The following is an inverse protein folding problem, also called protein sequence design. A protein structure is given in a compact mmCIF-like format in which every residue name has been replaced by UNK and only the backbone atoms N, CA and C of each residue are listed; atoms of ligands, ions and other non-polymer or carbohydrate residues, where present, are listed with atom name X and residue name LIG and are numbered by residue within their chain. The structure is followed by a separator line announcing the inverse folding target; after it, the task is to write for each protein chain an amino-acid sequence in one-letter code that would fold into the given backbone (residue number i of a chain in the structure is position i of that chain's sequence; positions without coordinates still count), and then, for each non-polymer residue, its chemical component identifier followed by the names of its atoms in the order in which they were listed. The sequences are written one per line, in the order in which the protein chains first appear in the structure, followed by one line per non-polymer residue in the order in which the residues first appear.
data_IF_378375566427
#
_entry.id   IF_378375566427
#
_cell.length_a   1.000
_cell.length_b   1.000
_cell.length_c   1.000
_cell.angle_alpha   90.00
_cell.angle_beta   90.00
_cell.angle_gamma   90.00
#
_symmetry.space_group_name_H-M   'P 1'
#
loop_
_entity.id
_entity.type
_entity.pdbx_description
1 polymer ?
#
# COMPACT_ATOMS: atom_id res chain seq x y z
N UNK A 1 24.25 21.74 -17.92
CA UNK A 1 23.27 21.01 -16.61
C UNK A 1 24.38 20.20 -15.67
N UNK A 2 24.65 20.74 -14.32
CA UNK A 2 25.67 20.03 -13.51
C UNK A 2 24.98 20.09 -11.97
N UNK A 3 24.36 19.63 -11.60
CA UNK A 3 23.56 19.90 -10.14
C UNK A 3 23.15 18.47 -9.41
N UNK A 4 23.34 17.68 -10.37
CA UNK A 4 22.83 16.33 -9.96
C UNK A 4 23.82 15.09 -9.40
N UNK A 5 24.85 15.53 -9.43
CA UNK A 5 25.89 14.43 -8.37
C UNK A 5 26.15 14.34 -7.31
N UNK A 6 26.49 15.55 -6.87
CA UNK A 6 26.74 15.56 -5.08
C UNK A 6 26.56 14.50 -4.24
N UNK A 7 25.30 14.38 -4.00
CA UNK A 7 24.40 13.97 -2.96
C UNK A 7 24.68 11.84 -3.21
N UNK A 8 24.58 11.57 -4.50
CA UNK A 8 24.45 10.43 -5.06
C UNK A 8 26.35 10.31 -4.67
N UNK A 9 27.20 10.71 -5.08
CA UNK A 9 28.50 10.18 -4.65
C UNK A 9 28.56 10.53 -2.95
N UNK A 10 27.91 11.12 -2.54
CA UNK A 10 28.76 11.11 -0.79
C UNK A 10 28.00 9.76 -0.60
N UNK A 11 26.45 9.15 -0.85
CA UNK A 11 25.79 7.43 -0.74
C UNK A 11 26.49 6.73 -1.39
N UNK A 12 26.90 6.91 -2.47
CA UNK A 12 27.76 6.00 -3.43
C UNK A 12 29.07 5.75 -2.70
N UNK A 13 29.71 6.63 -1.76
CA UNK A 13 31.30 6.53 -1.43
C UNK A 13 31.18 5.91 0.30
N UNK A 14 29.84 6.12 0.54
CA UNK A 14 29.86 5.56 2.07
C UNK A 14 29.24 4.10 1.85
N UNK A 15 28.52 3.70 0.88
CA UNK A 15 28.43 2.38 0.24
C UNK A 15 29.85 1.40 -0.20
N UNK A 16 30.02 2.28 -0.63
CA UNK A 16 31.64 1.75 -1.05
C UNK A 16 32.77 1.11 -0.06
N UNK A 17 32.64 2.35 1.26
CA UNK A 17 33.42 1.90 2.45
C UNK A 17 32.78 0.89 3.29
N UNK A 18 31.81 0.82 3.03
CA UNK A 18 30.77 -0.53 4.05
C UNK A 18 31.36 -1.87 3.62
N UNK A 19 32.03 -2.02 2.25
CA UNK A 19 32.91 -3.57 1.75
C UNK A 19 34.10 -3.33 2.25
N UNK A 20 34.78 -2.66 3.00
CA UNK A 20 36.34 -2.70 3.29
C UNK A 20 35.82 -3.01 5.06
N UNK A 21 35.61 -3.98 5.32
CA UNK A 21 35.80 -4.06 6.94
C UNK A 21 36.93 -3.43 7.94
N UNK A 22 38.13 -3.16 7.64
CA UNK A 22 38.76 -2.73 8.29
C UNK A 22 38.82 -0.68 8.31
N UNK A 23 38.10 -0.15 7.54
CA UNK A 23 37.48 1.17 8.03
C UNK A 23 36.72 1.89 8.29
N UNK A 24 35.54 0.51 8.65
CA UNK A 24 34.33 1.33 9.52
C UNK A 24 34.28 1.51 10.82
N UNK A 25 35.25 0.48 11.19
CA UNK A 25 35.28 0.77 12.90
C UNK A 25 36.59 2.40 13.28
N UNK A 26 37.34 2.67 12.52
CA UNK A 26 38.08 3.98 12.48
C UNK A 26 37.24 4.70 11.95
N UNK A 27 36.21 4.73 11.14
CA UNK A 27 35.31 5.89 10.91
C UNK A 27 34.26 6.13 11.53
N UNK A 28 33.40 5.72 12.09
CA UNK A 28 32.75 5.28 13.75
C UNK A 28 33.18 6.40 14.22
N UNK A 29 34.49 6.19 14.81
CA UNK A 29 35.16 6.49 15.98
C UNK A 29 35.24 8.31 16.27
N UNK A 30 35.04 8.65 14.44
CA UNK A 30 35.20 10.23 14.60
C UNK A 30 34.20 11.14 14.11
N UNK A 31 32.89 9.84 14.24
CA UNK A 31 31.93 10.82 13.99
C UNK A 31 31.02 11.17 15.27
N UNK A 32 30.07 12.75 14.81
CA UNK A 32 29.60 13.07 15.86
C UNK A 32 28.50 12.29 16.55
N UNK A 33 28.39 12.58 17.63
CA UNK A 33 27.01 12.11 18.97
C UNK A 33 25.69 11.91 17.68
N UNK A 34 25.52 13.08 17.21
CA UNK A 34 24.25 12.47 15.90
C UNK A 34 24.39 12.13 15.02
N UNK A 35 25.27 12.03 14.18
CA UNK A 35 25.83 11.08 12.92
C UNK A 35 25.58 9.57 13.30
N UNK A 36 26.08 9.73 14.60
CA UNK A 36 25.81 7.77 15.33
C UNK A 36 24.62 7.49 15.54
N UNK A 37 23.79 8.50 15.95
CA UNK A 37 22.16 7.71 16.19
C UNK A 37 22.08 8.07 14.81
N UNK A 38 21.63 9.09 13.85
CA UNK A 38 21.61 8.75 12.74
C UNK A 38 21.89 7.08 11.86
N UNK A 39 23.10 6.81 11.99
CA UNK A 39 23.36 5.46 11.51
C UNK A 39 22.47 4.10 12.63
N UNK A 40 22.72 4.39 13.26
CA UNK A 40 21.76 3.34 14.88
C UNK A 40 20.42 3.52 14.32
N UNK A 41 19.77 4.60 14.29
CA UNK A 41 18.42 4.51 13.09
C UNK A 41 18.08 4.17 11.95
N UNK A 42 19.05 3.93 11.17
CA UNK A 42 19.22 3.79 9.58
C UNK A 42 18.76 1.94 10.01
N UNK A 43 19.55 1.79 10.78
CA UNK A 43 19.93 -0.16 11.15
C UNK A 43 18.49 -0.32 12.10
N UNK A 44 18.26 0.25 12.74
CA UNK A 44 16.55 -0.11 13.32
C UNK A 44 15.73 -0.06 12.09
N UNK A 45 15.49 0.98 11.10
CA UNK A 45 14.56 0.85 10.13
C UNK A 45 14.52 -0.45 9.13
N UNK A 46 16.06 -0.82 9.18
CA UNK A 46 16.09 -2.06 8.43
C UNK A 46 15.73 -3.46 8.88
N UNK A 47 15.92 -3.57 10.28
CA UNK A 47 15.47 -4.23 11.27
C UNK A 47 14.16 -4.24 11.86
N UNK A 48 13.63 -2.91 11.44
CA UNK A 48 12.28 -3.44 12.19
C UNK A 48 11.38 -4.35 11.66
N UNK A 49 10.75 -5.26 12.62
CA UNK A 49 9.87 -6.02 12.92
C UNK A 49 8.17 -5.39 12.84
N UNK A 50 8.00 -4.67 13.18
CA UNK A 50 6.34 -3.89 13.23
C UNK A 50 7.01 -2.32 12.86
N UNK A 51 5.46 -2.11 12.17
CA UNK A 51 5.45 -0.88 11.76
C UNK A 51 5.50 0.07 12.54
N UNK A 52 5.16 -0.01 14.16
CA UNK A 52 5.49 0.97 15.03
C UNK A 52 6.69 1.15 15.67
N UNK A 53 7.09 0.54 16.03
CA UNK A 53 9.00 0.71 15.87
C UNK A 53 9.85 1.42 14.13
N UNK A 54 8.95 0.88 13.16
CA UNK A 54 9.77 1.50 11.86
C UNK A 54 9.22 3.19 11.92
N UNK A 55 8.07 3.06 12.36
CA UNK A 55 7.55 4.96 12.44
C UNK A 55 8.31 5.91 13.37
N UNK A 56 8.75 4.89 14.54
CA UNK A 56 9.19 5.81 16.02
C UNK A 56 10.70 6.42 15.24
N UNK A 57 11.22 5.25 14.66
CA UNK A 57 12.53 5.59 13.62
C UNK A 57 12.59 6.33 12.58
N UNK A 58 11.88 6.43 11.63
CA UNK A 58 11.80 6.97 11.16
C UNK A 58 11.27 8.35 11.36
N UNK A 59 10.39 8.87 11.92
CA UNK A 59 10.03 9.92 12.60
C UNK A 59 11.23 11.04 13.53
N UNK A 60 12.10 10.34 14.21
CA UNK A 60 12.81 10.41 14.88
C UNK A 60 13.81 10.59 13.86
N UNK A 61 14.61 9.92 12.26
CA UNK A 61 15.64 10.58 11.42
C UNK A 61 14.87 11.59 10.49
N UNK A 62 13.72 12.16 10.19
CA UNK A 62 13.10 13.40 9.99
C UNK A 62 13.67 14.67 10.52
N UNK A 63 13.39 14.45 12.16
CA UNK A 63 14.09 15.34 13.18
C UNK A 63 15.06 15.88 12.65
N UNK A 64 16.00 14.18 12.92
CA UNK A 64 17.26 15.18 12.90
C UNK A 64 18.14 15.16 11.70
N UNK A 65 17.01 15.07 10.44
CA UNK A 65 17.79 15.19 8.91
C UNK A 65 17.53 16.80 8.34
N UNK A 66 16.47 17.62 9.61
CA UNK A 66 15.86 18.81 9.56
C UNK A 66 14.40 18.44 8.49
N UNK A 67 14.16 17.03 7.98
CA UNK A 67 13.39 17.43 6.84
C UNK A 67 11.86 17.36 7.77
N UNK A 68 11.80 18.07 8.81
CA UNK A 68 10.46 18.66 8.99
C UNK A 68 10.26 20.17 8.89
N UNK A 69 11.55 21.29 9.02
CA UNK A 69 11.58 21.97 7.88
C UNK A 69 11.04 22.05 6.52
N UNK A 70 10.86 21.14 5.55
CA UNK A 70 10.26 20.97 4.64
C UNK A 70 8.78 20.42 5.24
N UNK A 71 8.40 19.56 5.54
CA UNK A 71 7.08 19.61 5.83
C UNK A 71 5.82 21.00 6.83
N UNK A 72 6.66 21.72 7.12
CA UNK A 72 6.44 23.05 7.76
C UNK A 72 5.95 24.11 6.50
N UNK A 73 6.79 24.51 5.67
CA UNK A 73 6.90 25.38 4.69
C UNK A 73 6.04 24.57 3.62
N UNK A 74 5.01 25.18 3.20
CA UNK A 74 4.22 24.74 2.43
C UNK A 74 4.87 25.19 1.08
N UNK A 75 4.87 25.84 0.39
CA UNK A 75 5.86 26.27 -0.77
C UNK A 75 6.45 24.86 -1.24
N UNK A 76 5.95 24.96 -2.31
CA UNK A 76 6.49 23.88 -3.63
C UNK A 76 6.18 23.73 -5.09
N UNK A 77 7.01 23.85 -5.74
CA UNK A 77 6.69 23.82 -7.45
C UNK A 77 5.75 22.48 -7.27
N UNK A 78 5.68 21.05 -6.93
CA UNK A 78 4.46 20.37 -7.22
C UNK A 78 3.64 20.01 -7.15
N UNK A 79 2.92 21.38 -5.80
CA UNK A 79 1.32 21.61 -5.59
C UNK A 79 1.04 22.44 -5.74
N UNK A 80 -0.70 23.44 -6.13
CA UNK A 80 -0.33 24.67 -5.90
C UNK A 80 -1.46 24.80 -4.64
N UNK A 81 -0.10 25.27 -3.27
CA UNK A 81 -0.50 25.62 -2.30
C UNK A 81 -1.66 26.51 -1.57
N UNK A 82 -1.17 27.89 -2.17
CA UNK A 82 -2.72 29.14 -2.52
C UNK A 82 -3.48 28.38 -2.79
N UNK A 83 -3.86 27.20 -3.56
CA UNK A 83 -5.27 26.72 -3.73
C UNK A 83 -5.75 25.95 -2.20
N UNK A 84 -4.76 24.90 -2.01
CA UNK A 84 -5.05 24.25 -0.78
C UNK A 84 -4.88 24.97 0.48
N UNK A 85 -4.34 26.01 0.29
CA UNK A 85 -4.31 26.76 1.56
C UNK A 85 -6.48 27.49 1.88
N UNK A 86 -6.18 27.74 0.69
CA UNK A 86 -7.84 28.74 0.38
C UNK A 86 -8.73 27.78 0.89
N UNK A 87 -8.70 26.51 0.31
CA UNK A 87 -9.64 25.65 0.65
C UNK A 87 -9.37 25.11 2.12
N UNK A 88 -8.51 24.56 2.40
CA UNK A 88 -8.48 24.79 3.86
C UNK A 88 -9.05 25.39 4.75
N UNK A 89 -8.91 27.03 4.64
CA UNK A 89 -9.72 27.78 5.66
C UNK A 89 -11.21 27.89 4.96
N UNK A 90 -11.97 27.65 4.11
CA UNK A 90 -13.08 27.19 3.70
C UNK A 90 -13.56 26.48 4.46
N UNK A 91 -12.64 24.98 4.72
CA UNK A 91 -12.94 24.11 5.11
C UNK A 91 -13.30 24.20 6.62
N UNK A 92 -12.37 24.91 7.23
CA UNK A 92 -12.58 25.55 8.66
C UNK A 92 -13.72 26.34 9.05
N UNK A 93 -13.74 27.10 8.11
CA UNK A 93 -14.90 28.05 8.26
C UNK A 93 -16.84 27.17 8.54
N UNK A 94 -16.46 26.31 7.10
CA UNK A 94 -17.87 25.55 7.38
C UNK A 94 -18.21 24.65 8.50
N UNK A 95 -17.09 24.24 9.17
CA UNK A 95 -16.88 23.09 10.00
C UNK A 95 -17.44 24.13 11.06
N UNK A 96 -16.45 25.47 11.17
CA UNK A 96 -16.94 26.16 12.58
C UNK A 96 -18.30 26.50 12.52
N UNK A 97 -18.81 26.99 11.16
CA UNK A 97 -20.82 27.33 11.40
C UNK A 97 -21.47 26.23 11.26
N UNK A 98 -21.03 25.31 11.53
CA UNK A 98 -21.78 24.03 11.29
C UNK A 98 -22.71 23.88 10.16
N UNK A 99 -22.90 24.20 8.89
CA UNK A 99 -23.04 24.56 8.00
C UNK A 99 -23.28 22.99 7.24
N UNK A 100 -23.99 22.06 7.70
CA UNK A 100 -24.07 21.04 7.25
C UNK A 100 -24.67 21.28 5.22
N UNK A 101 -25.34 22.03 4.80
CA UNK A 101 -25.49 22.26 3.45
C UNK A 101 -24.50 22.65 2.61
N UNK A 102 -23.66 23.61 3.26
CA UNK A 102 -22.14 23.98 2.63
C UNK A 102 -21.62 22.97 2.63
N UNK A 103 -20.99 22.25 3.61
CA UNK A 103 -20.23 21.14 3.55
C UNK A 103 -20.58 19.92 2.53
N UNK A 104 -22.03 19.51 2.57
CA UNK A 104 -22.20 18.68 1.54
C UNK A 104 -22.36 18.98 0.03
N UNK A 105 -22.23 20.70 -0.22
CA UNK A 105 -22.16 21.20 -1.73
C UNK A 105 -20.97 21.06 -1.86
N UNK A 106 -19.92 21.40 -0.56
CA UNK A 106 -18.27 21.91 -1.07
C UNK A 106 -17.66 20.09 -1.16
N UNK A 107 -18.20 19.48 -0.71
CA UNK A 107 -17.77 17.79 -1.16
C UNK A 107 -17.99 17.34 -2.23
N UNK A 108 -19.32 17.66 -2.95
CA UNK A 108 -19.94 17.03 -3.94
C UNK A 108 -19.00 17.96 -5.00
N UNK A 109 -18.57 18.56 -4.87
CA UNK A 109 -17.92 19.37 -5.93
C UNK A 109 -16.45 19.41 -5.96
N UNK A 110 -15.86 18.80 -5.16
CA UNK A 110 -14.51 19.03 -5.06
C UNK A 110 -13.57 17.35 -4.52
N UNK A 111 -14.21 16.86 -4.52
CA UNK A 111 -13.73 15.39 -4.29
C UNK A 111 -13.09 14.45 -5.10
N UNK A 112 -11.60 15.08 -5.02
CA UNK A 112 -10.73 14.64 -6.66
C UNK A 112 -9.49 14.38 -5.14
N UNK A 113 -8.58 13.03 -6.45
CA UNK A 113 -7.45 12.11 -5.47
C UNK A 113 -6.36 13.25 -5.33
N UNK A 114 -6.00 13.90 -6.85
CA UNK A 114 -4.83 15.08 -6.50
C UNK A 114 -5.33 16.35 -6.95
N UNK A 115 -6.03 16.60 -6.21
CA UNK A 115 -6.68 18.15 -6.22
C UNK A 115 -5.61 18.53 -5.92
N UNK A 116 -5.14 19.80 -7.01
CA UNK A 116 -4.05 21.01 -6.61
C UNK A 116 -2.93 20.38 -6.77
N UNK A 117 -2.58 19.14 -7.08
CA UNK A 117 -1.36 18.17 -7.20
C UNK A 117 -0.75 17.83 -6.09
N UNK A 118 -1.83 17.37 -4.92
CA UNK A 118 -1.31 17.11 -4.10
C UNK A 118 -0.69 15.64 -3.96
N UNK A 119 -0.81 14.43 -4.78
CA UNK A 119 -0.08 13.62 -4.81
C UNK A 119 0.99 13.28 -5.54
N UNK A 120 1.92 14.42 -5.92
CA UNK A 120 2.87 14.88 -6.71
C UNK A 120 4.11 13.75 -6.06
N UNK A 121 4.73 12.89 -6.80
CA UNK A 121 5.52 11.85 -6.07
C UNK A 121 6.78 12.60 -5.18
N UNK A 122 6.79 13.65 -5.78
CA UNK A 122 8.18 14.76 -5.29
C UNK A 122 8.19 15.00 -3.90
N UNK A 123 6.53 14.87 -3.43
CA UNK A 123 6.05 15.53 -2.45
C UNK A 123 6.76 14.44 -0.91
N UNK A 124 6.45 13.34 -1.69
CA UNK A 124 6.75 11.99 -0.82
C UNK A 124 8.14 11.28 -0.54
N UNK A 125 9.34 11.68 -1.51
CA UNK A 125 10.39 11.19 -1.66
C UNK A 125 11.27 12.44 -0.86
N UNK A 126 10.55 13.29 0.24
CA UNK A 126 11.83 14.41 0.67
C UNK A 126 11.93 14.03 2.28
N UNK A 127 11.07 12.75 3.19
CA UNK A 127 10.63 12.94 4.36
C UNK A 127 10.32 11.34 4.61
N UNK A 128 11.25 10.13 5.47
CA UNK A 128 10.59 9.01 5.70
C UNK A 128 9.24 8.64 5.84
N UNK A 129 8.47 9.85 7.00
CA UNK A 129 7.06 9.90 7.14
C UNK A 129 6.41 11.01 6.71
N UNK A 130 4.96 10.75 6.41
CA UNK A 130 4.13 12.00 6.00
C UNK A 130 4.69 12.69 4.67
N UNK A 131 4.07 14.37 4.77
CA UNK A 131 4.78 15.12 3.55
C UNK A 131 4.06 16.57 3.96
N UNK A 132 3.85 17.62 3.45
CA UNK A 132 3.22 19.14 3.87
C UNK A 132 2.51 18.89 4.90
N UNK A 133 2.69 19.51 5.58
CA UNK A 133 1.45 20.14 6.84
C UNK A 133 0.05 20.37 6.49
N UNK A 134 0.09 20.92 5.10
CA UNK A 134 -0.75 21.83 4.93
C UNK A 134 -1.56 20.77 4.24
N UNK A 135 -1.11 19.33 3.40
CA UNK A 135 -1.56 18.65 2.62
C UNK A 135 -2.61 17.95 3.75
N UNK A 136 -1.58 17.33 4.81
CA UNK A 136 -1.99 16.06 5.86
C UNK A 136 -3.32 17.06 6.57
N UNK A 137 -3.34 18.21 6.82
CA UNK A 137 -4.60 18.96 7.17
C UNK A 137 -5.52 18.83 6.29
N UNK A 138 -5.42 19.32 4.85
CA UNK A 138 -6.46 19.38 3.87
C UNK A 138 -7.35 17.95 4.31
N UNK A 139 -6.05 16.85 4.40
CA UNK A 139 -7.07 15.76 3.94
C UNK A 139 -7.69 15.29 5.65
N UNK A 140 -6.78 15.79 6.64
CA UNK A 140 -7.89 15.42 7.64
C UNK A 140 -8.95 16.71 7.99
N UNK A 141 -9.20 17.47 7.23
CA UNK A 141 -10.27 18.23 7.55
C UNK A 141 -11.53 17.27 6.74
N UNK A 142 -10.96 17.02 5.46
CA UNK A 142 -11.95 16.77 4.40
C UNK A 142 -12.56 14.86 4.95
N UNK A 143 -11.48 14.13 5.87
CA UNK A 143 -12.27 13.56 6.77
C UNK A 143 -13.38 13.72 7.55
N UNK A 144 -12.85 14.62 8.36
CA UNK A 144 -13.39 15.05 9.54
C UNK A 144 -14.98 15.67 8.95
N UNK A 145 -15.33 16.76 7.48
CA UNK A 145 -16.41 16.72 6.77
C UNK A 145 -16.72 15.51 6.32
N UNK A 146 -16.67 14.68 5.95
CA UNK A 146 -17.44 13.42 5.43
C UNK A 146 -17.89 12.71 6.72
N UNK A 147 -17.13 12.72 7.76
CA UNK A 147 -17.52 12.28 9.20
C UNK A 147 -18.69 12.88 9.93
N UNK A 148 -18.78 14.50 9.64
CA UNK A 148 -20.04 15.51 10.24
C UNK A 148 -21.36 15.19 9.41
N UNK A 149 -20.90 15.23 7.94
CA UNK A 149 -22.20 13.97 7.07
C UNK A 149 -22.33 13.07 7.35
N UNK A 150 -22.28 12.24 7.84
CA UNK A 150 -22.18 11.05 8.12
C UNK A 150 -23.17 11.24 9.12
N UNK A 151 -22.54 12.06 10.58
CA UNK A 151 -23.09 12.11 11.82
C UNK A 151 -24.59 12.95 12.22
N UNK A 152 -24.64 13.45 10.67
CA UNK A 152 -25.77 15.10 10.61
C UNK A 152 -27.25 14.46 11.15
N UNK A 153 -27.68 14.90 11.89
CA UNK A 153 -29.52 14.68 12.15
C UNK A 153 -30.40 14.34 11.29
N UNK A 154 -31.37 13.79 11.68
CA UNK A 154 -32.04 13.63 10.59
C UNK A 154 -32.73 15.09 10.05
N UNK A 155 -33.45 15.91 11.07
CA UNK A 155 -33.06 17.22 10.93
C UNK A 155 -32.54 18.47 10.16
N UNK A 156 -31.44 18.04 10.04
CA UNK A 156 -30.33 18.68 9.17
C UNK A 156 -30.11 17.97 7.87
N UNK A 157 -30.04 16.49 7.47
CA UNK A 157 -29.70 16.07 6.37
C UNK A 157 -30.54 14.42 6.65
N UNK A 158 -31.58 14.35 5.78
CA UNK A 158 -32.73 13.49 5.45
C UNK A 158 -31.90 11.77 4.97
N UNK A 159 -32.07 11.06 5.26
CA UNK A 159 -31.39 9.75 5.43
C UNK A 159 -31.38 9.23 4.01
N UNK A 160 -32.11 9.51 2.66
CA UNK A 160 -32.52 9.32 1.68
C UNK A 160 -30.91 10.21 0.84
N UNK A 161 -31.59 11.70 1.05
CA UNK A 161 -30.07 13.00 0.85
C UNK A 161 -28.86 12.20 1.15
N UNK A 162 -28.80 11.52 2.73
CA UNK A 162 -27.28 11.42 3.20
C UNK A 162 -26.52 10.13 2.25
N UNK A 163 -27.70 9.13 1.92
CA UNK A 163 -26.97 8.12 1.17
C UNK A 163 -26.89 8.34 -0.25
N UNK A 164 -27.49 9.10 -0.65
CA UNK A 164 -27.16 9.35 -2.26
C UNK A 164 -26.32 10.15 -2.23
N UNK A 165 -25.52 11.19 -1.58
CA UNK A 165 -24.42 11.95 -1.00
C UNK A 165 -23.24 10.74 -0.97
N UNK A 166 -22.79 9.97 -0.32
CA UNK A 166 -21.96 8.99 -0.19
C UNK A 166 -21.70 8.02 -1.42
N UNK A 167 -23.25 7.69 -2.15
CA UNK A 167 -22.88 7.21 -3.18
C UNK A 167 -22.46 7.79 -4.47
N UNK A 168 -22.84 9.23 -5.05
CA UNK A 168 -21.87 9.81 -5.46
C UNK A 168 -20.66 10.33 -5.00
N UNK A 169 -20.40 10.52 -4.06
CA UNK A 169 -18.78 11.23 -3.40
C UNK A 169 -17.87 9.74 -3.69
N UNK A 170 -18.64 8.63 -3.35
CA UNK A 170 -17.95 7.30 -3.74
C UNK A 170 -17.52 7.27 -5.23
N UNK A 171 -18.58 7.22 -6.05
CA UNK A 171 -18.43 7.59 -7.72
C UNK A 171 -17.45 8.76 -8.05
N UNK A 172 -17.19 9.66 -7.19
CA UNK A 172 -16.73 11.19 -7.74
C UNK A 172 -15.19 10.20 -7.63
N UNK A 173 -14.93 10.30 -6.12
CA UNK A 173 -13.71 9.86 -5.47
C UNK A 173 -12.58 8.36 -6.03
N UNK A 174 -14.02 7.61 -6.47
CA UNK A 174 -13.60 6.12 -6.88
C UNK A 174 -12.89 5.13 -5.94
N UNK A 175 -13.13 4.18 -6.19
CA UNK A 175 -12.19 3.20 -5.31
C UNK A 175 -10.55 2.81 -5.53
N UNK A 176 -9.91 2.56 -4.25
CA UNK A 176 -8.70 2.32 -4.62
C UNK A 176 -8.48 0.88 -4.57
N UNK A 177 -7.67 0.44 -5.41
CA UNK A 177 -7.36 -1.17 -5.44
C UNK A 177 -5.89 -1.23 -5.39
N UNK A 178 -5.96 -2.64 -4.95
CA UNK A 178 -4.19 -3.14 -4.41
C UNK A 178 -3.78 -4.27 -5.49
N UNK A 179 -2.96 -3.67 -6.18
CA UNK A 179 -2.41 -4.47 -7.60
C UNK A 179 -1.01 -5.61 -7.22
N UNK A 180 -1.02 -7.22 -6.73
CA UNK A 180 -0.34 -7.71 -6.79
C UNK A 180 0.18 -8.40 -8.12
N UNK A 181 1.64 -7.72 -8.26
CA UNK A 181 2.17 -7.83 -9.97
C UNK A 181 2.83 -9.78 -9.77
N UNK A 182 3.02 -10.27 -10.42
CA UNK A 182 3.99 -11.61 -10.69
C UNK A 182 5.48 -11.10 -10.55
N UNK A 183 5.71 -12.07 -10.37
CA UNK A 183 7.12 -11.67 -9.66
C UNK A 183 8.25 -12.98 -9.18
N UNK A 184 8.33 -14.25 -9.71
CA UNK A 184 8.99 -14.83 -9.39
C UNK A 184 8.90 -15.32 -8.19
N UNK A 185 10.22 -15.51 -7.23
CA UNK A 185 10.28 -15.59 -6.16
C UNK A 185 10.35 -14.52 -4.91
N UNK A 186 9.94 -13.39 -5.56
CA UNK A 186 9.82 -11.77 -5.12
C UNK A 186 8.26 -11.85 -4.82
N UNK A 187 7.19 -12.91 -5.35
CA UNK A 187 5.59 -12.77 -4.76
C UNK A 187 5.53 -12.64 -3.35
N UNK A 188 6.41 -13.47 -2.43
CA UNK A 188 6.26 -13.70 -0.98
C UNK A 188 6.24 -11.59 -0.26
N UNK A 189 6.90 -10.98 -1.24
CA UNK A 189 6.93 -9.55 -0.36
C UNK A 189 5.57 -8.99 -0.34
N UNK A 190 4.97 -9.67 -1.24
CA UNK A 190 3.53 -9.03 -0.88
C UNK A 190 2.36 -9.51 0.16
N UNK A 191 3.00 -10.24 0.84
CA UNK A 191 2.15 -10.61 2.19
C UNK A 191 3.08 -9.83 3.15
N UNK A 192 4.03 -9.11 3.17
CA UNK A 192 4.62 -8.17 4.23
C UNK A 192 3.93 -6.95 3.65
N UNK A 193 3.70 -6.66 2.61
CA UNK A 193 2.57 -6.04 2.38
C UNK A 193 1.14 -5.75 2.97
N UNK A 194 0.60 -6.81 2.38
CA UNK A 194 -0.61 -6.76 2.81
C UNK A 194 -0.96 -7.39 4.26
N UNK A 195 0.18 -7.25 5.30
CA UNK A 195 -0.09 -7.52 6.35
C UNK A 195 0.24 -6.09 7.08
N UNK A 196 0.93 -5.41 6.57
CA UNK A 196 1.69 -3.69 6.93
C UNK A 196 0.22 -3.07 6.83
N UNK A 197 -0.52 -3.10 5.47
CA UNK A 197 -2.09 -2.79 5.29
C UNK A 197 -2.92 -3.08 6.17
N UNK A 198 -3.03 -4.42 6.10
CA UNK A 198 -4.19 -5.15 7.56
C UNK A 198 -4.16 -4.64 8.81
N UNK A 199 -2.61 -4.78 9.40
CA UNK A 199 -2.68 -3.94 10.50
C UNK A 199 -2.95 -2.89 10.92
N UNK A 200 -2.70 -2.17 9.87
CA UNK A 200 -2.81 -0.63 9.91
C UNK A 200 -4.70 -0.45 9.44
N UNK A 201 -5.52 -1.52 9.19
CA UNK A 201 -6.80 -1.78 8.89
C UNK A 201 -7.51 -0.72 7.27
N UNK A 202 -6.21 -0.65 6.67
CA UNK A 202 -6.38 -0.04 5.21
C UNK A 202 -6.17 -0.82 4.40
N UNK A 203 -5.99 -2.20 4.18
CA UNK A 203 -6.28 -3.03 3.19
C UNK A 203 -7.41 -2.78 2.28
N UNK A 204 -7.36 -2.37 0.85
CA UNK A 204 -8.09 -2.10 -0.36
C UNK A 204 -9.19 -3.10 -0.42
N UNK A 205 -10.34 -2.90 -0.52
CA UNK A 205 -11.64 -4.35 -1.02
C UNK A 205 -11.28 -4.81 -1.99
N UNK A 206 -10.39 -3.54 -3.12
CA UNK A 206 -10.32 -4.15 -4.38
C UNK A 206 -8.82 -5.05 -4.80
N UNK A 207 -8.57 -6.46 -4.51
CA UNK A 207 -7.17 -6.54 -4.72
C UNK A 207 -7.43 -7.70 -6.33
N UNK A 208 -5.81 -6.95 -7.32
CA UNK A 208 -5.97 -7.50 -8.40
C UNK A 208 -4.46 -8.24 -8.53
N UNK A 209 -4.80 -9.30 -9.07
CA UNK A 209 -3.62 -10.55 -9.09
C UNK A 209 -3.20 -10.59 -9.84
N UNK A 210 -1.54 -11.05 -10.70
CA UNK A 210 -1.25 -11.45 -11.67
C UNK A 210 -0.24 -12.39 -11.29
N UNK A 211 -0.28 -13.91 -11.77
CA UNK A 211 0.98 -14.93 -11.78
C UNK A 211 1.23 -15.71 -10.15
N UNK A 212 2.30 -14.98 -9.68
CA UNK A 212 2.73 -15.55 -8.14
C UNK A 212 1.50 -14.38 -7.02
N UNK A 213 0.88 -13.54 -7.74
CA UNK A 213 0.97 -12.29 -6.76
C UNK A 213 -1.09 -12.47 -6.94
N UNK A 214 -1.53 -13.31 -8.08
CA UNK A 214 -3.02 -13.90 -7.67
C UNK A 214 -2.99 -15.25 -7.05
N UNK A 215 -2.23 -15.30 -6.37
CA UNK A 215 -1.75 -16.94 -5.68
C UNK A 215 -1.99 -16.18 -4.09
N UNK A 216 -1.44 -14.97 -3.88
CA UNK A 216 -1.14 -14.32 -2.87
C UNK A 216 -2.66 -13.37 -2.15
N UNK A 217 -3.46 -13.15 -3.81
CA UNK A 217 -4.33 -12.18 -3.87
C UNK A 217 -5.87 -13.49 -3.20
N UNK A 218 -5.80 -14.75 -3.99
CA UNK A 218 -6.86 -15.12 -3.69
C UNK A 218 -6.90 -15.58 -2.12
N UNK A 219 -5.54 -15.95 -1.57
CA UNK A 219 -5.09 -16.39 0.02
C UNK A 219 -5.61 -15.08 0.71
N UNK A 220 -5.62 -13.96 0.41
CA UNK A 220 -6.20 -13.11 1.41
C UNK A 220 -7.86 -13.03 1.19
N UNK A 221 -8.50 -13.11 -0.11
CA UNK A 221 -9.64 -12.51 -0.54
C UNK A 221 -10.49 -13.55 0.14
N UNK A 222 -10.08 -14.54 0.59
CA UNK A 222 -10.72 -15.81 1.07
C UNK A 222 -11.07 -15.35 2.40
N UNK A 223 -10.29 -14.61 3.12
CA UNK A 223 -10.33 -14.97 4.59
C UNK A 223 -10.66 -13.24 4.87
N UNK A 224 -11.45 -13.45 6.08
CA UNK A 224 -12.19 -11.96 6.69
C UNK A 224 -11.14 -11.31 7.25
N UNK A 225 -10.87 -9.99 7.77
CA UNK A 225 -10.22 -9.40 8.73
C UNK A 225 -9.66 -9.84 9.92
N UNK A 226 -10.25 -10.92 10.93
CA UNK A 226 -10.08 -11.36 11.71
C UNK A 226 -8.94 -12.56 11.45
N UNK A 227 -9.77 -13.13 10.50
CA UNK A 227 -8.73 -14.03 10.19
C UNK A 227 -7.38 -13.87 9.30
N UNK A 228 -7.35 -12.97 8.37
CA UNK A 228 -5.78 -12.55 7.68
C UNK A 228 -4.96 -11.86 9.27
N UNK A 229 -5.65 -11.57 10.15
CA UNK A 229 -4.98 -11.37 11.73
C UNK A 229 -4.38 -12.16 12.13
N UNK A 230 -4.88 -13.09 12.23
CA UNK A 230 -4.68 -14.38 12.89
C UNK A 230 -3.32 -15.44 12.29
N UNK A 231 -3.51 -15.18 10.86
CA UNK A 231 -2.76 -16.03 10.32
C UNK A 231 -1.57 -15.32 10.17
N UNK A 232 -1.12 -13.61 10.24
CA UNK A 232 -0.31 -13.11 10.30
C UNK A 232 0.52 -13.14 11.64
N UNK A 233 -0.39 -13.69 12.87
CA UNK A 233 0.06 -13.61 14.11
C UNK A 233 0.51 -14.75 14.54
N UNK A 234 0.26 -16.26 14.09
CA UNK A 234 0.31 -17.27 13.96
C UNK A 234 1.30 -17.89 13.72
N UNK A 235 2.42 -17.56 13.02
CA UNK A 235 3.85 -17.39 12.15
C UNK A 235 3.43 -18.66 11.38
N UNK A 236 2.08 -19.00 10.83
CA UNK A 236 1.38 -19.36 10.17
C UNK A 236 1.67 -18.96 8.20
N UNK A 237 2.52 -18.46 8.02
CA UNK A 237 3.35 -18.33 6.83
C UNK A 237 2.34 -19.29 5.90
N UNK A 238 1.66 -18.68 5.05
CA UNK A 238 1.34 -20.11 4.01
C UNK A 238 2.26 -20.26 3.74
N UNK A 239 2.20 -21.72 3.46
CA UNK A 239 3.22 -22.56 2.59
C UNK A 239 3.04 -21.96 1.42
N UNK A 240 3.94 -21.25 0.30
CA UNK A 240 4.20 -20.94 -0.82
C UNK A 240 5.17 -22.07 -1.19
N UNK A 241 4.81 -22.75 -2.17
CA UNK A 241 5.96 -24.08 -2.74
C UNK A 241 7.30 -24.04 -2.55
N UNK A 242 7.90 -25.07 -1.96
CA UNK A 242 8.91 -25.46 -1.62
C UNK A 242 10.40 -24.49 -1.28
N UNK A 243 10.80 -24.40 -0.39
CA UNK A 243 11.84 -24.01 -0.10
C UNK A 243 12.92 -24.82 -0.59
N UNK A 244 13.03 -25.10 -1.88
CA UNK A 244 14.13 -26.01 -2.89
C UNK A 244 15.47 -25.58 -2.61
N UNK A 245 16.03 -25.07 -1.68
CA UNK A 245 17.61 -24.38 -1.74
C UNK A 245 18.78 -24.50 -2.56
N UNK A 246 19.06 -25.59 -2.98
CA UNK A 246 19.66 -26.29 -3.79
C UNK A 246 19.20 -26.98 -4.79
N UNK A 247 18.03 -27.05 -5.47
CA UNK A 247 17.16 -27.37 -6.72
C UNK A 247 17.71 -26.62 -7.90
N UNK A 248 19.06 -26.35 -8.51
CA UNK A 248 19.63 -25.96 -9.52
C UNK A 248 19.01 -25.20 -10.60
N UNK A 249 19.57 -24.46 -11.13
CA UNK A 249 19.10 -23.38 -11.96
C UNK A 249 18.76 -24.38 -13.23
N UNK A 250 19.35 -25.32 -13.84
CA UNK A 250 19.54 -25.71 -14.66
C UNK A 250 17.86 -26.84 -14.82
N UNK A 251 17.03 -27.41 -13.99
CA UNK A 251 15.84 -27.51 -13.76
C UNK A 251 14.87 -26.78 -13.94
N UNK A 252 15.15 -25.52 -13.43
CA UNK A 252 14.25 -24.41 -13.78
C UNK A 252 14.22 -23.89 -15.16
N UNK A 253 15.51 -23.79 -15.77
CA UNK A 253 15.41 -23.43 -17.21
C UNK A 253 15.02 -24.71 -18.37
N UNK A 254 15.59 -25.76 -17.54
CA UNK A 254 15.17 -27.10 -18.53
C UNK A 254 13.59 -26.85 -18.84
N UNK A 255 12.99 -26.94 -17.45
CA UNK A 255 11.42 -26.97 -17.69
C UNK A 255 10.83 -25.32 -18.22
N UNK A 256 11.43 -24.25 -18.53
CA UNK A 256 11.13 -23.43 -19.07
C UNK A 256 11.29 -23.52 -20.45
N UNK A 257 12.10 -24.34 -20.97
CA UNK A 257 12.77 -24.78 -22.04
C UNK A 257 12.10 -25.90 -23.02
N UNK A 258 11.31 -26.87 -21.87
CA UNK A 258 10.36 -28.08 -22.18
C UNK A 258 8.92 -27.82 -22.06
N UNK A 259 8.38 -26.66 -21.52
CA UNK A 259 6.82 -26.96 -20.65
C UNK A 259 6.35 -25.66 -21.02
N UNK A 260 7.37 -24.72 -21.00
CA UNK A 260 7.08 -23.17 -20.70
C UNK A 260 6.62 -22.38 -19.58
N UNK A 261 6.17 -23.43 -18.76
CA UNK A 261 6.11 -23.37 -16.90
C UNK A 261 6.80 -23.27 -16.31
N UNK A 262 7.33 -22.75 -15.21
CA UNK A 262 8.26 -22.26 -14.60
C UNK A 262 8.26 -23.00 -13.21
N UNK A 263 7.16 -23.26 -12.61
CA UNK A 263 6.75 -23.67 -11.29
C UNK A 263 5.59 -25.02 -11.70
N UNK A 264 5.76 -25.90 -10.81
CA UNK A 264 5.31 -27.31 -10.70
C UNK A 264 3.94 -26.77 -10.54
N UNK A 265 3.15 -26.89 -11.32
CA UNK A 265 1.57 -26.27 -11.08
C UNK A 265 0.72 -27.60 -10.41
N UNK A 266 1.16 -28.07 -10.18
CA UNK A 266 0.20 -29.50 -8.89
C UNK A 266 0.87 -29.35 -7.82
N UNK A 267 2.13 -28.75 -7.87
CA UNK A 267 2.62 -28.06 -6.28
C UNK A 267 2.11 -27.15 -6.05
N UNK A 268 1.87 -26.29 -6.66
CA UNK A 268 1.13 -24.57 -6.51
C UNK A 268 -0.79 -25.04 -6.05
N UNK A 269 -1.08 -25.52 -6.94
CA UNK A 269 -2.44 -25.94 -6.56
C UNK A 269 -2.50 -26.64 -5.27
N UNK A 270 -1.43 -27.59 -4.86
CA UNK A 270 -2.16 -28.23 -3.80
C UNK A 270 -1.55 -27.66 -2.48
N UNK A 271 -0.92 -26.58 -2.75
CA UNK A 271 -0.17 -25.40 -2.20
C UNK A 271 -1.54 -24.52 -1.47
N UNK A 272 -2.16 -23.74 -2.61
CA UNK A 272 -3.07 -22.91 -2.41
C UNK A 272 -4.25 -23.54 -1.61
N UNK A 273 -4.45 -24.72 -2.45
CA UNK A 273 -5.51 -25.93 -1.51
C UNK A 273 -5.74 -25.99 0.00
N UNK A 274 -3.96 -26.40 0.52
CA UNK A 274 -4.09 -26.43 2.04
C UNK A 274 -4.27 -24.85 2.34
N UNK A 275 -3.83 -23.93 1.98
CA UNK A 275 -4.21 -22.82 2.51
C UNK A 275 -5.48 -22.23 2.67
N UNK A 276 -6.59 -22.93 1.76
CA UNK A 276 -7.79 -23.14 1.77
C UNK A 276 -8.64 -23.28 2.86
N UNK A 277 -8.18 -24.99 2.56
CA UNK A 277 -8.47 -25.98 3.87
C UNK A 277 -8.44 -25.29 5.47
N UNK A 278 -7.90 -24.35 5.49
CA UNK A 278 -7.88 -23.59 6.48
C UNK A 278 -8.73 -22.86 6.88
N UNK A 279 -9.71 -22.75 6.41
CA UNK A 279 -10.45 -21.33 5.66
C UNK A 279 -12.08 -22.23 5.64
N UNK A 280 -12.05 -23.12 5.19
CA UNK A 280 -13.46 -24.13 4.82
C UNK A 280 -12.87 -25.02 3.79
N UNK A 281 -13.40 -25.83 3.22
CA UNK A 281 -13.76 -27.56 2.74
C UNK A 281 -12.21 -27.31 0.93
N UNK A 282 -11.25 -26.52 1.58
CA UNK A 282 -10.39 -25.87 0.52
C UNK A 282 -10.84 -25.68 -1.01
N UNK A 283 -12.00 -26.13 -1.58
CA UNK A 283 -11.98 -25.74 -3.25
C UNK A 283 -13.27 -24.45 -2.34
N UNK A 284 -13.38 -23.20 -3.20
CA UNK A 284 -13.89 -21.95 -3.06
C UNK A 284 -14.02 -20.82 -4.22
N UNK A 285 -15.79 -20.72 -4.80
CA UNK A 285 -15.55 -20.26 -5.61
C UNK A 285 -15.13 -18.71 -5.89
N UNK A 286 -15.47 -17.76 -7.04
CA UNK A 286 -15.03 -16.00 -6.54
C UNK A 286 -16.22 -15.61 -6.47
N UNK A 287 -17.01 -16.41 -6.45
CA UNK A 287 -18.53 -15.98 -5.81
C UNK A 287 -18.83 -16.02 -4.66
N UNK A 288 -18.36 -17.10 -4.04
CA UNK A 288 -18.49 -17.27 -2.56
C UNK A 288 -17.57 -17.10 -1.71
N UNK A 289 -16.11 -16.37 -2.23
CA UNK A 289 -15.26 -15.44 -1.71
C UNK A 289 -15.52 -14.26 -1.61
N UNK A 290 -16.59 -14.05 -2.44
CA UNK A 290 -17.03 -12.30 -2.84
C UNK A 290 -18.17 -12.21 -1.28
N UNK A 291 -19.27 -13.48 -1.63
CA UNK A 291 -20.11 -12.96 -0.50
C UNK A 291 -20.16 -13.63 1.00
N UNK A 292 -18.38 -13.94 1.17
CA UNK A 292 -18.06 -14.72 2.60
C UNK A 292 -16.87 -12.92 3.23
N UNK A 293 -16.49 -12.31 1.90
CA UNK A 293 -15.30 -11.55 2.66
C UNK A 293 -15.61 -9.52 2.17
N UNK A 294 -16.52 -9.91 1.20
CA UNK A 294 -16.96 -8.64 0.30
C UNK A 294 -15.74 -8.08 -0.60
N UNK A 295 -14.23 -8.66 -0.82
CA UNK A 295 -13.77 -8.23 -1.27
C UNK A 295 -13.91 -8.71 -2.96
N UNK A 296 -13.37 -7.70 -3.49
CA UNK A 296 -13.26 -8.05 -5.02
C UNK A 296 -11.81 -7.94 -5.31
N UNK A 297 -11.85 -10.14 -5.88
CA UNK A 297 -11.05 -10.47 -6.46
C UNK A 297 -10.78 -9.86 -7.90
N UNK A 298 -9.71 -10.06 -8.30
CA UNK A 298 -9.69 -9.49 -9.95
C UNK A 298 -8.19 -10.53 -10.23
N UNK A 299 -8.34 -11.62 -10.62
CA UNK A 299 -7.19 -12.55 -11.68
C UNK A 299 -6.91 -11.75 -12.96
N UNK A 300 -5.78 -11.53 -13.36
CA UNK A 300 -5.50 -11.55 -14.80
C UNK A 300 -4.84 -12.77 -15.48
N UNK A 301 -5.20 -13.18 -16.31
CA UNK A 301 -4.97 -14.58 -16.85
C UNK A 301 -3.88 -14.05 -18.67
N UNK A 302 -3.36 -14.27 -18.60
CA UNK A 302 -2.19 -14.02 -19.84
C UNK A 302 -2.60 -15.12 -21.48
N UNK A 303 -2.97 -14.85 -22.23
CA UNK A 303 -3.53 -15.63 -23.64
C UNK A 303 -2.29 -16.52 -23.39
N UNK A 304 -2.46 -17.84 -23.99
CA UNK A 304 -1.79 -18.65 -24.44
C UNK A 304 -1.07 -18.15 -26.01
N UNK A 305 -2.03 -17.81 -27.15
CA UNK A 305 -1.88 -17.57 -27.77
C UNK A 305 -2.01 -16.16 -28.37
N UNK A 306 -1.48 -15.72 -29.46
CA UNK A 306 -2.02 -14.46 -30.49
C UNK A 306 -3.45 -14.34 -30.54
N UNK A 307 -4.22 -15.49 -30.73
CA UNK A 307 -5.29 -15.40 -30.98
C UNK A 307 -6.61 -15.37 -29.77
N UNK A 308 -5.78 -15.85 -28.29
CA UNK A 308 -6.42 -14.83 -27.68
C UNK A 308 -6.57 -13.56 -26.85
N UNK A 309 -7.22 -13.88 -26.10
CA UNK A 309 -7.67 -12.11 -25.53
C UNK A 309 -7.15 -12.83 -23.96
N UNK A 310 -6.56 -11.47 -23.25
CA UNK A 310 -6.23 -11.91 -22.17
C UNK A 310 -7.39 -11.76 -21.28
N UNK A 311 -8.00 -12.66 -20.23
CA UNK A 311 -9.18 -12.66 -19.64
C UNK A 311 -8.45 -12.51 -18.02
N UNK A 312 -10.05 -11.48 -17.14
CA UNK A 312 -10.06 -11.70 -16.03
C UNK A 312 -11.63 -12.20 -15.30
N UNK A 313 -10.78 -12.99 -14.54
CA UNK A 313 -11.89 -13.39 -13.51
C UNK A 313 -11.86 -12.55 -12.37
N UNK A 314 -13.13 -13.02 -11.88
CA UNK A 314 -13.74 -12.23 -10.85
C UNK A 314 -15.19 -12.62 -10.84
N UNK A 315 -16.17 -12.39 -9.47
CA UNK A 315 -17.29 -12.85 -8.96
C UNK A 315 -18.34 -12.46 -9.98
N UNK A 316 -18.12 -11.30 -11.12
CA UNK A 316 -19.23 -11.35 -12.28
C UNK A 316 -18.63 -11.77 -13.14
N UNK A 317 -17.88 -11.77 -13.52
CA UNK A 317 -17.45 -12.58 -15.24
C UNK A 317 -17.31 -13.94 -14.87
N UNK A 318 -16.56 -14.63 -13.79
CA UNK A 318 -16.12 -16.18 -13.58
C UNK A 318 -16.75 -16.56 -11.99
N UNK A 319 -17.88 -16.39 -11.63
CA UNK A 319 -18.29 -16.38 -10.33
C UNK A 319 -18.20 -18.14 -9.99
N UNK A 320 -18.45 -19.33 -10.81
CA UNK A 320 -18.27 -20.67 -10.12
C UNK A 320 -16.78 -21.05 -10.82
N UNK A 321 -16.18 -20.57 -11.28
CA UNK A 321 -14.76 -20.74 -11.27
C UNK A 321 -14.30 -21.09 -9.65
N UNK A 322 -13.11 -21.83 -9.43
CA UNK A 322 -12.77 -22.42 -8.27
C UNK A 322 -10.90 -22.33 -8.49
#
# INVERSE_FOLDING_TARGET
VPSLCEPLRAAMLSWLLSFAGIGRASAIKNMSKEQREIEALYSDLESAETYTAWLAAAVRLDELENANDFKENPESAYYDHHLIQRRVDVFRKLLADGDIPGIVFRLRVGLTRNFGGVGHPQLYDKTHVGTKRLIEEHQTLLIKMLTVVCNAQESQLPLDKKINFFIEARHALGKTALFLSGGASLGMYHLGVVKSLSEQGVLPRIICGSSAGAVVAAIVAVRTSDELCLMFSTDETPEFVDHDPVGSLKRKIQRLLSTYHLMDVGKLQQSLRSNLERVGDGDITFHEAYERTGVILNITVSPHSDFEAPQLLNYLTSPTVV
#
